data_IF_167409682746
#
_entry.id   IF_167409682746
#
_cell.length_a   1.000
_cell.length_b   1.000
_cell.length_c   1.000
_cell.angle_alpha   90.00
_cell.angle_beta   90.00
_cell.angle_gamma   90.00
#
_symmetry.space_group_name_H-M   'P 1'
#
loop_
_entity.id
_entity.type
_entity.pdbx_description
1 polymer ?
#
# COMPACT_ATOMS: atom_id res chain seq x y z
N UNK A 1 -19.30 12.18 -36.30
CA UNK A 1 -19.36 12.30 -34.87
C UNK A 1 -18.34 10.93 -34.52
N UNK A 2 -16.92 11.78 -33.93
CA UNK A 2 -15.72 10.90 -33.52
C UNK A 2 -16.40 10.64 -32.23
N UNK A 3 -16.34 9.16 -31.97
CA UNK A 3 -16.12 8.74 -30.17
C UNK A 3 -15.02 9.59 -29.29
N UNK A 4 -15.66 10.43 -28.47
CA UNK A 4 -14.61 11.11 -27.49
C UNK A 4 -14.67 9.74 -26.72
N UNK A 5 -13.27 9.46 -26.20
CA UNK A 5 -12.52 8.42 -26.11
C UNK A 5 -12.37 8.99 -24.51
N UNK A 6 -13.84 8.75 -23.13
CA UNK A 6 -13.39 8.96 -22.04
C UNK A 6 -12.46 8.08 -21.24
N UNK A 7 -10.79 8.38 -20.87
CA UNK A 7 -10.82 7.44 -20.30
C UNK A 7 -10.95 8.16 -19.08
N UNK A 8 -11.42 6.67 -18.05
CA UNK A 8 -11.39 7.28 -16.66
C UNK A 8 -10.36 6.99 -16.55
N UNK A 9 -9.76 8.26 -15.70
CA UNK A 9 -8.54 8.14 -14.67
C UNK A 9 -9.03 8.18 -13.57
N UNK A 10 -8.07 7.02 -13.12
CA UNK A 10 -8.47 6.69 -10.96
C UNK A 10 -8.42 8.07 -10.73
N UNK A 11 -9.09 8.09 -9.90
CA UNK A 11 -9.23 9.34 -9.47
C UNK A 11 -8.70 8.78 -7.98
N UNK A 12 -7.76 9.63 -7.87
CA UNK A 12 -6.70 9.22 -6.72
C UNK A 12 -6.79 11.01 -6.12
N UNK A 13 -7.05 10.94 -4.85
CA UNK A 13 -7.12 12.09 -4.56
C UNK A 13 -6.30 12.41 -2.89
N UNK A 14 -5.82 13.99 -3.33
CA UNK A 14 -5.03 14.15 -1.81
C UNK A 14 -6.33 14.81 -0.63
N UNK A 15 -6.53 14.30 0.34
CA UNK A 15 -7.34 14.09 1.05
C UNK A 15 -6.73 15.43 2.58
N UNK A 16 -5.67 15.69 2.57
CA UNK A 16 -5.15 16.82 3.03
C UNK A 16 -3.76 17.14 2.75
N UNK A 17 -3.11 18.20 2.11
CA UNK A 17 -1.63 18.77 2.46
C UNK A 17 -1.65 19.51 3.06
N UNK A 18 -0.39 19.11 3.79
CA UNK A 18 0.42 20.36 4.38
C UNK A 18 1.52 20.58 3.54
N UNK A 19 1.93 21.91 3.70
CA UNK A 19 2.49 22.59 2.91
C UNK A 19 3.74 21.97 2.86
N UNK A 20 4.04 20.79 3.81
CA UNK A 20 5.61 20.65 3.71
C UNK A 20 5.44 19.36 3.00
N UNK A 21 4.91 18.21 2.27
CA UNK A 21 4.83 17.31 1.07
C UNK A 21 5.66 18.04 -0.20
N UNK A 22 7.44 17.64 0.30
CA UNK A 22 8.54 18.15 -0.59
C UNK A 22 8.22 17.71 -1.71
N UNK A 23 8.36 16.19 -1.87
CA UNK A 23 7.98 15.92 -3.38
C UNK A 23 8.57 13.92 -2.97
N UNK A 24 8.27 13.31 -4.18
CA UNK A 24 8.44 11.67 -4.35
C UNK A 24 10.18 11.40 -4.21
N UNK A 25 10.29 12.47 -5.04
CA UNK A 25 11.69 12.71 -5.30
C UNK A 25 13.14 12.82 -4.00
N UNK A 26 12.17 13.15 -2.81
CA UNK A 26 12.56 13.73 -1.73
C UNK A 26 12.61 12.35 -0.55
N UNK A 27 11.76 11.52 -0.61
CA UNK A 27 11.78 10.32 0.20
C UNK A 27 13.03 9.51 0.24
N UNK A 28 13.56 9.03 1.02
CA UNK A 28 14.43 8.13 1.45
C UNK A 28 14.44 6.83 2.13
N UNK A 29 13.54 7.37 2.72
CA UNK A 29 13.01 6.56 3.84
C UNK A 29 11.32 5.57 3.95
N UNK A 30 11.36 4.57 3.48
CA UNK A 30 9.98 4.09 2.98
C UNK A 30 9.24 2.71 4.07
N UNK A 31 8.54 3.29 5.05
CA UNK A 31 7.95 2.37 5.76
C UNK A 31 6.40 1.78 5.52
N UNK A 32 6.86 0.42 4.83
CA UNK A 32 5.29 -0.45 4.49
C UNK A 32 4.64 -1.22 5.80
N UNK A 33 3.23 -1.08 5.91
CA UNK A 33 2.51 -1.65 6.90
C UNK A 33 1.67 -2.73 6.24
N UNK A 34 1.17 -3.78 6.23
CA UNK A 34 0.01 -4.21 5.46
C UNK A 34 0.07 -5.91 5.89
N UNK A 35 -0.01 -6.65 4.98
CA UNK A 35 -0.71 -8.17 5.01
C UNK A 35 0.07 -8.89 3.38
N UNK A 36 -0.10 -9.40 3.20
CA UNK A 36 0.33 -10.65 1.94
C UNK A 36 0.58 -10.29 0.44
N UNK A 37 -0.06 -8.65 0.59
CA UNK A 37 -0.08 -8.10 -0.21
C UNK A 37 0.63 -7.19 -0.97
N UNK A 38 1.68 -7.23 0.29
CA UNK A 38 2.98 -6.05 0.63
C UNK A 38 3.92 -6.56 0.86
N UNK A 39 4.23 -7.45 1.29
CA UNK A 39 5.32 -8.74 2.84
C UNK A 39 6.13 -9.13 1.76
N UNK A 40 7.42 -8.22 2.12
CA UNK A 40 8.85 -8.80 1.95
C UNK A 40 9.36 -9.82 2.80
N UNK A 41 8.75 -10.13 3.66
CA UNK A 41 8.97 -10.94 4.90
C UNK A 41 10.75 -10.01 5.90
N UNK A 42 10.23 -9.16 5.84
CA UNK A 42 11.52 -8.81 6.34
C UNK A 42 10.87 -8.34 8.14
N UNK A 43 11.92 -8.58 9.16
CA UNK A 43 11.85 -8.06 10.69
C UNK A 43 12.44 -7.41 11.24
N UNK A 44 12.16 -6.90 11.90
CA UNK A 44 13.36 -5.83 13.15
C UNK A 44 14.44 -6.67 12.89
N UNK A 45 15.01 -7.73 12.86
CA UNK A 45 15.79 -8.25 13.35
C UNK A 45 16.39 -8.62 12.02
N UNK A 46 16.14 -8.26 10.52
CA UNK A 46 16.52 -8.51 9.20
C UNK A 46 18.23 -7.73 9.41
N UNK A 47 18.73 -7.54 8.21
CA UNK A 47 19.84 -6.94 7.88
C UNK A 47 19.59 -5.54 7.51
N UNK A 48 20.10 -4.90 8.65
CA UNK A 48 19.58 -3.01 7.86
C UNK A 48 19.36 -2.78 6.53
N UNK A 49 18.47 -1.94 5.72
CA UNK A 49 18.32 -2.24 4.27
C UNK A 49 19.26 -0.86 3.91
N UNK A 50 20.46 -0.59 2.49
CA UNK A 50 21.30 0.01 2.29
C UNK A 50 21.53 0.17 0.71
N UNK A 51 22.20 1.13 0.60
CA UNK A 51 22.08 1.03 -1.07
C UNK A 51 22.53 -0.07 -1.73
N UNK A 52 23.18 -1.33 -1.72
CA UNK A 52 23.26 -2.39 -2.01
C UNK A 52 22.35 -3.52 -1.88
N UNK A 53 21.42 -3.06 -1.13
CA UNK A 53 20.63 -3.92 -0.39
C UNK A 53 19.51 -2.89 0.00
N UNK A 54 18.35 -2.09 -1.02
CA UNK A 54 17.62 -1.32 -0.27
C UNK A 54 16.19 -2.14 0.22
N UNK A 55 16.06 -3.06 0.64
CA UNK A 55 15.14 -4.00 1.20
C UNK A 55 15.44 -4.52 2.67
N UNK A 56 16.74 -4.68 2.78
CA UNK A 56 17.48 -5.59 3.97
C UNK A 56 17.43 -6.99 3.39
N UNK A 57 16.80 -7.40 2.51
CA UNK A 57 16.99 -9.07 2.14
C UNK A 57 17.66 -9.36 0.67
N UNK A 58 17.77 -10.34 0.28
CA UNK A 58 17.96 -10.90 -0.92
C UNK A 58 16.62 -10.37 -1.96
N UNK A 59 16.86 -9.55 -2.52
CA UNK A 59 15.77 -9.48 -3.64
C UNK A 59 14.88 -10.46 -4.33
N UNK A 60 13.77 -11.07 -4.37
CA UNK A 60 12.92 -9.95 -3.57
C UNK A 60 12.21 -10.04 -2.43
N UNK A 61 12.83 -10.94 -1.62
CA UNK A 61 12.91 -11.09 -0.83
C UNK A 61 11.75 -12.55 -0.28
N UNK A 62 10.56 -12.70 0.45
CA UNK A 62 10.05 -13.58 0.59
C UNK A 62 8.60 -13.44 0.56
N UNK A 63 8.39 -12.84 -0.56
CA UNK A 63 6.81 -12.34 -1.04
C UNK A 63 6.04 -13.82 -1.62
N UNK A 64 4.19 -13.50 -1.80
CA UNK A 64 3.74 -14.10 -1.88
C UNK A 64 3.90 -15.25 -3.34
N UNK A 65 4.49 -14.37 -4.32
CA UNK A 65 4.20 -14.67 -6.13
C UNK A 65 5.64 -15.50 -6.22
N UNK A 66 6.60 -15.46 -5.29
CA UNK A 66 8.20 -16.01 -5.35
C UNK A 66 8.74 -14.83 -6.41
N UNK A 67 7.79 -13.64 -6.83
CA UNK A 67 8.22 -12.69 -7.86
C UNK A 67 8.64 -10.86 -6.97
N UNK A 68 8.86 -10.27 -7.88
CA UNK A 68 8.92 -8.85 -7.06
C UNK A 68 7.50 -8.21 -6.33
N UNK A 69 7.25 -8.10 -5.84
CA UNK A 69 5.48 -7.46 -5.42
C UNK A 69 5.30 -5.35 -5.42
N UNK A 70 4.41 -5.10 -5.71
CA UNK A 70 4.61 -3.37 -5.64
C UNK A 70 6.07 -2.62 -4.98
N UNK A 71 5.76 -2.72 -3.82
CA UNK A 71 6.53 -2.04 -2.63
C UNK A 71 8.27 -2.33 -2.89
N UNK A 72 8.73 -3.65 -3.48
CA UNK A 72 9.87 -3.96 -3.99
C UNK A 72 10.36 -3.05 -5.37
N UNK A 73 9.22 -3.18 -6.26
CA UNK A 73 9.13 -2.18 -7.24
C UNK A 73 9.43 -0.91 -7.19
N UNK A 74 8.31 -0.46 -6.39
CA UNK A 74 8.41 1.21 -5.85
C UNK A 74 10.10 1.51 -5.27
N UNK A 75 10.51 0.70 -4.57
CA UNK A 75 11.79 0.98 -3.67
C UNK A 75 12.68 0.90 -4.99
N UNK A 76 12.66 -0.06 -5.86
CA UNK A 76 13.79 -0.78 -6.73
C UNK A 76 14.04 -0.14 -8.42
N UNK A 77 12.90 0.10 -8.72
CA UNK A 77 12.40 0.29 -10.32
C UNK A 77 12.11 1.61 -10.98
N UNK A 78 11.25 2.21 -9.88
CA UNK A 78 10.32 3.30 -10.25
C UNK A 78 10.93 4.53 -9.22
N UNK A 79 11.85 4.07 -8.43
CA UNK A 79 11.96 5.43 -7.63
C UNK A 79 12.75 6.51 -8.07
N UNK A 80 12.66 7.79 -7.64
CA UNK A 80 13.32 8.77 -8.31
C UNK A 80 14.45 9.13 -7.23
N UNK A 81 15.17 8.62 -6.50
CA UNK A 81 16.26 8.98 -5.71
C UNK A 81 16.39 7.46 -4.94
N UNK A 82 17.22 7.37 -4.23
CA UNK A 82 17.44 6.18 -3.41
C UNK A 82 16.80 5.38 -2.20
N UNK A 83 15.76 4.95 -2.26
CA UNK A 83 15.00 4.52 -1.08
C UNK A 83 15.69 3.52 -0.89
N UNK A 84 15.50 3.28 0.43
CA UNK A 84 15.29 2.49 1.63
C UNK A 84 14.02 2.05 2.05
N UNK A 85 13.91 0.52 2.36
CA UNK A 85 12.47 0.63 2.65
C UNK A 85 12.59 -0.69 3.88
N UNK A 86 11.87 -0.09 4.58
CA UNK A 86 11.43 -1.18 5.94
C UNK A 86 10.16 -1.97 5.70
N UNK A 87 9.64 -2.77 5.23
CA UNK A 87 8.35 -3.68 5.16
C UNK A 87 7.89 -4.80 5.91
N UNK A 88 7.48 -4.14 7.21
CA UNK A 88 6.75 -4.78 8.66
C UNK A 88 5.88 -5.68 7.77
N UNK A 89 5.07 -5.03 6.63
CA UNK A 89 4.33 -6.34 6.49
C UNK A 89 4.36 -7.73 6.74
N UNK A 90 3.05 -8.05 6.86
CA UNK A 90 3.14 -9.88 7.26
C UNK A 90 1.67 -10.53 6.55
N UNK A 91 2.34 -11.23 6.07
CA UNK A 91 1.12 -11.99 5.56
C UNK A 91 0.25 -12.89 6.48
N UNK A 92 -0.97 -12.42 5.93
CA UNK A 92 -2.12 -13.17 6.69
C UNK A 92 -3.26 -11.85 7.73
N UNK A 93 -2.01 -10.89 7.69
CA UNK A 93 -2.48 -10.23 8.87
C UNK A 93 -3.29 -9.22 9.00
N UNK A 94 -4.82 -9.33 9.49
CA UNK A 94 -5.70 -8.42 10.05
C UNK A 94 -4.85 -7.14 10.34
N UNK A 95 -6.19 -5.85 10.79
CA UNK A 95 -5.65 -4.55 11.35
C UNK A 95 -5.18 -5.07 12.84
N UNK A 96 -5.50 -5.57 13.46
CA UNK A 96 -5.03 -6.12 14.78
C UNK A 96 -3.91 -6.39 14.96
N UNK A 97 -3.13 -6.91 13.39
CA UNK A 97 -1.67 -7.20 13.51
C UNK A 97 -0.76 -5.86 13.12
N UNK A 98 -1.19 -4.98 12.61
CA UNK A 98 -0.63 -4.12 12.35
C UNK A 98 0.01 -3.03 13.58
N UNK A 99 -0.78 -3.95 15.21
CA UNK A 99 -0.27 -3.00 16.39
C UNK A 99 1.05 -3.58 16.51
N UNK A 100 1.33 -5.01 16.05
CA UNK A 100 2.66 -5.14 16.17
C UNK A 100 4.02 -4.85 15.39
N UNK A 101 3.43 -4.43 14.17
CA UNK A 101 4.24 -4.07 12.77
C UNK A 101 4.82 -2.49 13.00
N UNK A 102 3.72 -1.77 14.06
CA UNK A 102 4.03 -0.52 14.64
C UNK A 102 4.58 -0.53 15.59
N UNK A 103 4.39 -1.13 16.51
CA UNK A 103 4.55 -1.04 18.29
C UNK A 103 5.59 -1.90 18.91
N UNK A 104 5.85 -3.32 17.86
CA UNK A 104 6.79 -4.34 18.27
C UNK A 104 8.17 -4.05 17.47
N UNK A 105 8.09 -3.79 15.93
CA UNK A 105 8.75 -3.74 15.44
C UNK A 105 9.34 -1.93 14.71
N UNK A 106 8.80 -1.53 14.03
CA UNK A 106 8.94 -0.24 13.85
C UNK A 106 9.48 0.87 14.67
N UNK A 107 8.55 0.94 15.92
CA UNK A 107 8.80 2.25 17.24
C UNK A 107 10.14 1.51 17.79
N UNK A 108 10.45 0.98 18.20
CA UNK A 108 11.49 0.35 18.89
C UNK A 108 12.62 0.21 18.28
N UNK A 109 12.19 0.28 17.16
CA UNK A 109 13.85 -0.02 16.21
C UNK A 109 13.92 1.32 15.54
N UNK A 110 13.44 1.46 13.49
CA UNK A 110 13.57 2.46 12.52
C UNK A 110 12.69 3.86 13.40
N UNK A 111 11.80 3.61 14.48
CA UNK A 111 11.13 4.75 14.50
C UNK A 111 11.95 5.42 15.83
N UNK A 112 13.19 4.64 16.61
CA UNK A 112 13.82 5.80 17.62
C UNK A 112 15.10 6.53 16.18
N UNK A 113 14.81 7.01 14.90
CA UNK A 113 15.79 7.52 14.18
C UNK A 113 17.13 7.50 14.55
N UNK A 114 17.93 5.67 14.59
CA UNK A 114 18.97 5.70 14.59
C UNK A 114 20.09 6.40 13.18
N UNK A 115 21.36 5.86 13.50
CA UNK A 115 22.59 6.86 12.86
C UNK A 115 21.92 6.33 10.91
N UNK A 116 21.70 4.84 10.86
CA UNK A 116 21.26 4.27 9.89
C UNK A 116 19.93 4.37 9.30
N UNK A 117 19.30 5.10 9.85
CA UNK A 117 17.90 5.42 9.28
C UNK A 117 17.36 6.29 9.85
N UNK A 118 17.87 7.81 9.78
CA UNK A 118 17.68 9.46 9.84
C UNK A 118 16.57 9.86 9.24
N UNK A 119 15.44 9.21 9.64
CA UNK A 119 14.11 10.05 8.60
C UNK A 119 13.61 10.70 9.32
N UNK A 120 13.08 11.38 8.92
CA UNK A 120 11.90 12.60 9.28
C UNK A 120 11.36 13.21 8.57
N UNK A 121 10.71 14.31 9.23
CA UNK A 121 9.24 14.84 7.84
C UNK A 121 9.66 15.20 6.45
N UNK A 122 10.63 15.13 5.98
CA UNK A 122 10.87 15.50 4.78
C UNK A 122 11.49 15.00 3.81
N UNK A 123 12.04 13.51 4.19
CA UNK A 123 12.71 12.27 3.73
C UNK A 123 11.55 10.99 3.91
N UNK A 124 10.83 11.05 4.48
CA UNK A 124 9.98 9.36 4.91
C UNK A 124 8.61 9.23 4.77
N UNK A 125 7.83 8.01 3.92
CA UNK A 125 7.02 7.98 3.34
C UNK A 125 6.33 6.62 4.30
N UNK A 126 5.26 6.68 5.11
CA UNK A 126 4.44 5.67 5.53
C UNK A 126 3.58 5.07 4.62
N UNK A 127 3.72 3.87 4.65
CA UNK A 127 2.36 3.62 3.44
C UNK A 127 1.77 2.32 4.24
N UNK A 128 0.44 2.30 4.29
CA UNK A 128 -0.38 0.97 4.87
C UNK A 128 -1.23 0.69 3.61
N UNK A 129 -1.22 -0.54 3.65
CA UNK A 129 -2.25 -1.62 2.64
C UNK A 129 -2.94 -2.74 3.57
N UNK A 130 -4.15 -2.66 3.81
CA UNK A 130 -4.30 -3.66 5.12
C UNK A 130 -6.10 -4.16 4.93
N UNK A 131 -6.57 -4.97 5.51
CA UNK A 131 -8.25 -4.81 5.76
C UNK A 131 -8.74 -6.21 4.78
N UNK A 132 -8.19 -6.45 4.02
CA UNK A 132 -8.37 -7.96 3.21
C UNK A 132 -8.92 -9.38 4.04
N UNK A 133 -7.67 -9.34 4.84
CA UNK A 133 -8.24 -10.24 5.76
C UNK A 133 -9.30 -10.38 6.87
N UNK A 134 -8.95 -8.81 6.88
CA UNK A 134 -10.48 -8.59 7.95
C UNK A 134 -11.82 -8.74 7.50
N UNK A 135 -11.76 -8.50 5.83
CA UNK A 135 -13.10 -8.78 5.15
C UNK A 135 -13.09 -10.24 5.03
N UNK A 136 -12.02 -10.75 4.43
CA UNK A 136 -12.76 -12.26 4.35
C UNK A 136 -12.42 -13.35 5.53
N UNK A 137 -12.71 -12.77 6.52
CA UNK A 137 -12.68 -13.12 7.81
C UNK A 137 -14.19 -12.65 8.33
N UNK A 138 -15.08 -11.78 7.97
CA UNK A 138 -16.41 -11.03 8.48
C UNK A 138 -16.11 -10.03 9.50
N UNK A 139 -14.94 -9.49 9.88
CA UNK A 139 -14.60 -8.81 11.06
C UNK A 139 -14.31 -7.58 10.24
N UNK A 140 -14.91 -6.52 10.11
CA UNK A 140 -14.98 -5.32 9.80
C UNK A 140 -15.54 -3.96 10.18
N UNK A 141 -16.52 -4.46 11.31
CA UNK A 141 -16.53 -2.63 12.02
C UNK A 141 -15.55 -2.68 13.32
N UNK A 142 -15.36 -1.27 13.20
CA UNK A 142 -14.32 -0.77 14.65
C UNK A 142 -12.57 -1.22 13.72
N UNK A 143 -12.09 -1.46 12.51
CA UNK A 143 -11.07 -2.09 12.05
C UNK A 143 -10.19 -0.58 11.61
N UNK A 144 -11.43 0.40 11.01
CA UNK A 144 -11.01 1.51 10.61
C UNK A 144 -10.19 2.69 11.75
N UNK A 145 -11.40 2.38 12.53
CA UNK A 145 -11.14 3.93 13.67
C UNK A 145 -9.82 2.93 14.43
N UNK A 146 -9.78 1.46 14.99
CA UNK A 146 -8.21 0.66 15.13
C UNK A 146 -6.96 1.52 13.86
N UNK A 147 -6.97 1.12 12.99
CA UNK A 147 -6.32 1.58 12.29
C UNK A 147 -5.93 2.85 11.99
N UNK A 148 -6.46 4.06 12.35
CA UNK A 148 -6.33 5.28 12.65
C UNK A 148 -5.78 5.51 14.36
N UNK A 149 -6.03 5.04 15.13
CA UNK A 149 -5.94 4.88 16.36
C UNK A 149 -3.98 4.59 16.23
N UNK A 150 -3.72 3.64 15.28
CA UNK A 150 -2.54 3.33 14.95
C UNK A 150 -1.58 4.50 14.38
N UNK A 151 -1.97 4.58 13.43
CA UNK A 151 -2.09 6.68 12.51
C UNK A 151 -1.40 7.58 13.28
N UNK A 152 -1.92 7.55 14.64
CA UNK A 152 -1.56 8.49 15.95
C UNK A 152 -0.19 8.22 16.03
N UNK A 153 0.01 6.77 16.42
CA UNK A 153 0.94 6.43 16.99
C UNK A 153 1.93 6.76 15.75
N UNK A 154 1.84 6.50 14.99
CA UNK A 154 3.20 6.81 13.96
C UNK A 154 3.18 8.71 14.16
N UNK A 155 2.33 8.89 13.99
CA UNK A 155 2.59 10.79 13.95
C UNK A 155 3.02 11.13 15.07
N UNK A 156 2.98 10.68 16.57
CA UNK A 156 2.95 10.78 17.70
C UNK A 156 4.64 10.80 17.57
N UNK A 157 5.22 9.75 17.05
CA UNK A 157 7.10 8.71 16.80
C UNK A 157 7.16 10.10 15.58
N UNK A 158 6.57 10.83 14.37
CA UNK A 158 6.96 11.75 14.01
C UNK A 158 6.69 11.56 12.92
N UNK A 159 6.15 11.08 12.15
CA UNK A 159 5.61 10.64 10.69
C UNK A 159 4.63 12.03 9.87
N UNK A 160 4.75 12.55 8.82
CA UNK A 160 4.17 13.65 8.51
C UNK A 160 3.85 13.10 7.04
N UNK A 161 4.00 11.82 6.40
CA UNK A 161 3.64 11.76 4.90
C UNK A 161 2.67 9.96 5.44
N UNK A 162 1.88 10.24 4.57
CA UNK A 162 0.65 8.81 4.61
C UNK A 162 0.36 8.59 3.23
N UNK A 163 0.52 7.37 2.65
CA UNK A 163 0.05 6.77 1.96
C UNK A 163 -0.68 6.19 2.46
N UNK A 164 -2.26 5.69 1.81
CA UNK A 164 -3.34 4.25 2.16
C UNK A 164 -3.89 3.63 0.62
N UNK A 165 -3.88 2.62 0.98
CA UNK A 165 -4.54 2.17 -0.47
C UNK A 165 -5.87 1.57 0.07
N UNK A 166 -6.49 1.55 -1.11
CA UNK A 166 -8.19 1.10 -0.59
C UNK A 166 -7.88 -0.33 -0.97
N UNK A 167 -8.64 -1.36 -0.64
CA UNK A 167 -9.45 -2.40 -1.26
C UNK A 167 -9.65 -2.52 -2.61
N UNK A 168 -8.80 -3.37 -3.30
CA UNK A 168 -9.25 -4.19 -4.62
C UNK A 168 -10.99 -4.84 -4.42
N UNK A 169 -11.29 -4.65 -5.88
CA UNK A 169 -12.43 -5.94 -5.35
C UNK A 169 -12.39 -7.41 -5.71
N UNK A 170 -11.68 -7.92 -4.18
CA UNK A 170 -11.09 -9.25 -3.99
C UNK A 170 -12.62 -10.13 -3.67
N UNK A 171 -13.55 -9.59 -3.83
CA UNK A 171 -15.08 -10.65 -4.17
C UNK A 171 -15.28 -10.95 -5.48
N UNK A 172 -14.14 -10.93 -6.38
CA UNK A 172 -13.91 -11.50 -7.88
C UNK A 172 -12.95 -12.43 -7.98
N UNK A 173 -11.40 -12.20 -7.17
CA UNK A 173 -10.88 -13.20 -7.17
C UNK A 173 -11.18 -15.08 -6.50
N UNK A 174 -10.29 -15.83 -7.65
CA UNK A 174 -10.75 -16.84 -7.62
C UNK A 174 -11.21 -17.59 -6.30
N UNK A 175 -10.40 -16.99 -5.19
CA UNK A 175 -10.73 -17.68 -3.94
C UNK A 175 -11.87 -17.14 -3.12
N UNK A 176 -12.46 -16.08 -3.48
CA UNK A 176 -13.14 -15.42 -2.62
C UNK A 176 -14.78 -15.66 -3.40
N UNK A 177 -14.40 -16.26 -4.45
CA UNK A 177 -15.82 -16.65 -5.49
C UNK A 177 -16.95 -15.88 -5.31
N UNK A 178 -16.95 -14.14 -5.76
CA UNK A 178 -17.72 -13.60 -6.03
C UNK A 178 -18.67 -13.49 -5.22
N UNK A 179 -18.11 -13.44 -3.35
CA UNK A 179 -18.91 -13.31 -2.63
C UNK A 179 -19.70 -11.49 -2.53
N UNK A 180 -21.12 -11.62 -2.37
CA UNK A 180 -21.64 -10.41 -2.08
C UNK A 180 -21.14 -9.91 -0.86
N UNK A 181 -21.38 -10.91 0.09
CA UNK A 181 -21.00 -10.44 1.58
C UNK A 181 -18.94 -9.50 1.69
N UNK A 182 -18.48 -10.07 0.98
CA UNK A 182 -17.10 -9.73 0.71
C UNK A 182 -16.87 -8.26 -0.04
N UNK A 183 -18.08 -8.35 -0.81
CA UNK A 183 -17.96 -7.24 -2.10
C UNK A 183 -18.75 -5.94 -0.97
N UNK A 184 -19.81 -6.66 0.00
CA UNK A 184 -20.34 -5.72 0.34
C UNK A 184 -19.20 -4.64 1.75
N UNK A 185 -18.58 -5.49 2.06
CA UNK A 185 -18.14 -5.03 3.43
C UNK A 185 -16.54 -4.03 2.72
N UNK A 186 -15.68 -4.61 0.87
CA UNK A 186 -15.19 -4.10 0.42
C UNK A 186 -15.81 -2.49 0.69
N UNK A 187 -16.96 -2.24 0.05
CA UNK A 187 -17.69 -1.20 -0.11
C UNK A 187 -17.95 -0.17 1.11
N UNK A 188 -18.29 -0.91 2.14
CA UNK A 188 -17.75 -0.40 3.48
C UNK A 188 -16.69 0.57 3.83
N UNK A 189 -15.70 -0.49 3.69
CA UNK A 189 -14.21 -0.37 3.78
C UNK A 189 -13.69 0.95 2.77
N UNK A 190 -13.75 0.85 1.74
CA UNK A 190 -13.48 1.92 0.53
C UNK A 190 -14.77 3.01 1.30
N UNK A 191 -15.84 3.25 1.22
CA UNK A 191 -16.60 4.56 1.65
C UNK A 191 -15.82 4.89 3.37
N UNK A 192 -15.31 4.30 4.00
CA UNK A 192 -15.11 4.29 5.25
C UNK A 192 -13.56 5.19 5.21
N UNK A 193 -12.68 4.77 4.75
CA UNK A 193 -11.00 5.27 4.89
C UNK A 193 -11.41 6.22 4.63
N UNK A 194 -11.53 6.78 3.48
CA UNK A 194 -11.40 8.35 2.97
C UNK A 194 -11.97 9.40 4.31
N UNK A 195 -13.06 8.95 4.43
CA UNK A 195 -13.65 9.87 6.08
C UNK A 195 -12.65 10.06 6.90
N UNK A 196 -12.07 8.94 7.37
CA UNK A 196 -10.84 8.58 8.31
C UNK A 196 -9.52 9.53 8.07
N UNK A 197 -9.58 9.13 7.14
CA UNK A 197 -8.17 10.04 6.27
C UNK A 197 -8.65 11.61 6.49
N UNK A 198 -9.58 12.05 6.08
CA UNK A 198 -10.10 13.86 6.13
C UNK A 198 -10.11 13.83 7.69
N UNK A 199 -10.64 12.96 8.47
CA UNK A 199 -10.55 13.23 9.99
C UNK A 199 -9.13 13.26 10.72
N UNK A 200 -8.50 12.42 10.38
CA UNK A 200 -7.14 12.23 10.59
C UNK A 200 -6.19 13.44 10.38
N UNK A 201 -5.99 13.83 9.22
CA UNK A 201 -5.72 14.69 8.42
C UNK A 201 -5.92 16.54 8.97
N UNK A 202 -7.47 16.76 9.59
CA UNK A 202 -8.41 17.08 10.14
C UNK A 202 -7.30 17.34 11.99
N UNK A 203 -7.16 16.72 12.09
CA UNK A 203 -7.14 16.39 13.92
C UNK A 203 -5.34 16.79 13.88
N UNK A 204 -4.56 16.20 12.46
CA UNK A 204 -3.48 16.13 12.92
C UNK A 204 -2.38 17.32 11.44
N UNK A 205 -3.05 18.94 11.76
CA UNK A 205 -2.85 19.34 10.90
C UNK A 205 -1.17 19.65 9.90
N UNK A 206 0.03 19.13 10.83
CA UNK A 206 1.27 18.82 9.86
C UNK A 206 1.26 17.51 9.27
N UNK A 207 0.03 16.74 8.91
CA UNK A 207 -0.12 15.42 8.32
C UNK A 207 -0.70 15.30 7.31
N UNK A 208 0.49 15.13 5.73
CA UNK A 208 0.03 14.78 4.53
C UNK A 208 -0.42 12.92 4.60
N UNK A 209 -1.87 13.06 3.75
CA UNK A 209 -2.17 11.77 3.69
C UNK A 209 -3.19 11.97 2.12
N UNK A 210 -2.34 10.76 1.71
CA UNK A 210 -2.90 10.39 0.06
C UNK A 210 -3.38 8.86 0.57
N UNK A 211 -4.72 8.93 -0.67
CA UNK A 211 -5.19 7.96 -0.74
C UNK A 211 -4.82 7.20 -1.89
N UNK A 212 -4.57 5.93 -2.39
CA UNK A 212 -4.61 5.55 -4.03
C UNK A 212 -5.62 4.16 -3.70
N UNK A 213 -6.23 4.32 -5.34
CA UNK A 213 -7.37 3.70 -5.74
C UNK A 213 -7.21 2.48 -6.13
N UNK A 214 -7.07 1.79 -5.59
CA UNK A 214 -7.02 0.31 -6.25
C UNK A 214 -8.18 -0.66 -6.57
N UNK A 215 -9.62 0.08 -6.04
CA UNK A 215 -10.62 -0.43 -6.83
C UNK A 215 -10.52 -0.34 -8.24
N UNK A 216 -10.06 1.35 -8.49
CA UNK A 216 -9.99 1.65 -9.83
C UNK A 216 -9.10 1.01 -10.58
N UNK A 217 -7.68 0.38 -10.13
CA UNK A 217 -7.28 0.01 -10.67
C UNK A 217 -7.42 -1.34 -11.18
N UNK A 218 -7.76 -1.99 -10.38
CA UNK A 218 -8.63 -3.56 -10.59
C UNK A 218 -9.88 -3.43 -11.52
N UNK A 219 -10.54 -2.35 -11.84
CA UNK A 219 -11.70 -2.01 -12.62
C UNK A 219 -10.69 -1.44 -14.24
N UNK A 220 -9.55 -0.75 -14.55
CA UNK A 220 -8.98 -0.95 -15.46
C UNK A 220 -8.40 -2.32 -15.93
N UNK A 221 -8.21 -3.03 -14.81
CA UNK A 221 -7.62 -4.33 -15.27
C UNK A 221 -8.72 -5.06 -16.17
N UNK A 222 -9.67 -5.30 -15.51
CA UNK A 222 -11.35 -5.70 -15.83
C UNK A 222 -11.67 -5.19 -17.22
N UNK A 223 -11.72 -3.97 -17.29
CA UNK A 223 -11.88 -3.27 -18.79
C UNK A 223 -10.82 -3.39 -19.61
N UNK A 224 -9.85 -3.74 -19.85
CA UNK A 224 -8.80 -3.58 -21.11
C UNK A 224 -7.56 -4.84 -20.43
N UNK A 225 -8.01 -6.22 -20.20
CA UNK A 225 -7.48 -7.11 -19.98
C UNK A 225 -5.47 -7.63 -20.77
N UNK A 226 -6.52 -7.50 -22.13
CA UNK A 226 -5.54 -7.70 -23.15
C UNK A 226 -4.21 -6.46 -23.29
N UNK A 227 -4.70 -5.57 -22.70
CA UNK A 227 -3.35 -4.29 -22.23
C UNK A 227 -2.31 -4.36 -21.20
N UNK A 228 -2.72 -5.45 -20.14
CA UNK A 228 -1.94 -5.68 -19.17
C UNK A 228 -1.34 -7.83 -19.26
N UNK A 229 -1.64 -8.14 -20.52
CA UNK A 229 -1.31 -9.66 -21.04
C UNK A 229 -2.36 -10.40 -19.91
N UNK A 230 -3.45 -10.22 -19.62
CA UNK A 230 -4.38 -10.80 -18.98
C UNK A 230 -5.23 -11.64 -19.71
N UNK A 231 -5.46 -13.08 -19.89
CA UNK A 231 -6.14 -13.77 -21.05
C UNK A 231 -7.67 -13.67 -20.24
N UNK A 232 -7.88 -14.37 -19.07
CA UNK A 232 -9.17 -14.51 -18.16
C UNK A 232 -8.51 -13.50 -16.87
N UNK A 233 -9.38 -12.76 -16.56
CA UNK A 233 -9.45 -11.99 -14.84
C UNK A 233 -9.54 -12.99 -14.03
N UNK A 234 -11.12 -13.70 -14.51
CA UNK A 234 -11.67 -14.33 -13.11
C UNK A 234 -11.00 -15.85 -12.81
N UNK A 235 -9.61 -16.30 -13.70
CA UNK A 235 -8.61 -17.47 -13.26
C UNK A 235 -7.37 -17.58 -13.10
N UNK A 236 -7.03 -18.22 -11.79
CA UNK A 236 -5.73 -18.25 -11.36
C UNK A 236 -4.77 -18.93 -12.95
N UNK A 237 -3.87 -18.31 -13.03
CA UNK A 237 -3.22 -18.10 -13.97
C UNK A 237 -3.41 -17.71 -15.07
N UNK A 238 -4.70 -16.65 -14.99
CA UNK A 238 -5.25 -16.19 -16.28
C UNK A 238 -4.47 -14.91 -16.54
N UNK A 239 -3.42 -14.40 -15.51
CA UNK A 239 -2.67 -13.23 -15.71
C UNK A 239 -2.97 -12.61 -14.80
N UNK A 240 -4.29 -12.22 -14.20
CA UNK A 240 -4.75 -11.39 -12.87
C UNK A 240 -3.91 -11.76 -11.74
N UNK A 241 -4.73 -13.14 -11.91
CA UNK A 241 -4.31 -13.49 -10.25
C UNK A 241 -3.23 -14.97 -10.56
N UNK A 242 -2.19 -14.81 -9.07
CA UNK A 242 -1.18 -15.52 -8.94
C UNK A 242 -1.82 -17.10 -8.60
N UNK A 243 -2.53 -16.84 -7.41
CA UNK A 243 -3.22 -18.02 -7.04
C UNK A 243 -4.92 -17.57 -6.14
N UNK A 244 -5.72 -18.44 -5.69
CA UNK A 244 -6.89 -18.03 -5.45
C UNK A 244 -7.01 -16.44 -5.03
N UNK A 245 -6.03 -15.85 -4.25
CA UNK A 245 -6.35 -14.23 -3.12
C UNK A 245 -5.25 -13.12 -3.74
N UNK A 246 -4.20 -13.77 -4.58
CA UNK A 246 -3.05 -12.72 -4.62
C UNK A 246 -3.22 -12.43 -6.61
N UNK A 247 -2.84 -10.93 -6.29
CA UNK A 247 -2.63 -10.71 -7.44
C UNK A 247 -1.07 -11.30 -8.15
N UNK A 248 -0.79 -11.64 -9.66
CA UNK A 248 0.33 -12.09 -10.05
C UNK A 248 1.33 -11.12 -9.81
N UNK A 249 2.95 -11.81 -10.48
CA UNK A 249 3.72 -10.99 -10.34
C UNK A 249 3.78 -9.48 -11.31
N UNK A 250 3.17 -9.37 -12.49
CA UNK A 250 3.38 -8.87 -13.36
C UNK A 250 2.12 -7.48 -12.78
N UNK A 251 1.28 -8.00 -12.50
CA UNK A 251 0.16 -7.37 -12.28
C UNK A 251 0.49 -6.49 -10.40
N UNK A 252 1.08 -7.06 -9.69
CA UNK A 252 2.38 -6.00 -8.73
C UNK A 252 3.32 -4.92 -9.43
N UNK A 253 3.56 -5.44 -10.39
CA UNK A 253 4.15 -4.19 -11.17
C UNK A 253 4.00 -3.47 -11.93
N UNK A 254 2.31 -3.55 -11.89
CA UNK A 254 1.87 -2.54 -12.63
C UNK A 254 1.32 -1.66 -11.28
N UNK A 255 0.73 -2.42 -10.01
CA UNK A 255 0.66 -1.31 -9.15
C UNK A 255 1.73 -0.54 -8.75
N UNK A 256 2.76 -1.02 -8.12
CA UNK A 256 4.01 -0.50 -8.07
C UNK A 256 4.36 0.94 -9.45
N UNK A 257 4.80 0.40 -10.39
CA UNK A 257 4.34 1.32 -11.39
C UNK A 257 3.16 2.84 -11.41
N UNK A 258 1.70 2.07 -11.05
CA UNK A 258 1.15 3.20 -11.16
C UNK A 258 0.61 3.84 -9.68
N UNK A 259 1.35 3.32 -8.38
CA UNK A 259 1.72 3.99 -7.42
C UNK A 259 2.49 5.11 -7.10
N UNK A 260 4.16 4.76 -7.69
CA UNK A 260 4.95 5.61 -7.93
C UNK A 260 4.48 6.89 -8.61
N UNK A 261 3.73 6.53 -9.77
CA UNK A 261 2.98 8.16 -11.20
C UNK A 261 2.09 8.33 -10.28
N UNK A 262 1.65 8.43 -9.32
CA UNK A 262 0.39 9.00 -8.59
C UNK A 262 1.43 9.58 -7.30
N UNK A 263 2.31 9.09 -6.91
CA UNK A 263 3.42 10.56 -6.08
C UNK A 263 4.06 10.87 -6.49
N UNK A 264 4.16 10.73 -8.00
CA UNK A 264 4.96 11.64 -8.70
C UNK A 264 4.02 12.93 -9.18
N UNK A 265 2.99 12.62 -9.22
CA UNK A 265 1.80 13.73 -9.59
C UNK A 265 1.46 14.48 -8.55
N UNK A 266 1.33 14.15 -7.45
CA UNK A 266 1.15 14.77 -5.68
C UNK A 266 3.11 15.82 -5.65
N UNK A 267 3.55 15.27 -6.25
CA UNK A 267 5.05 16.40 -5.94
C UNK A 267 4.81 17.48 -6.90
N UNK A 268 4.75 19.16 -5.91
CA UNK A 268 4.73 20.20 -7.13
C UNK A 268 5.98 20.95 -6.92
#
# INVERSE_FOLDING_TARGET
MKPVKLALIAASFGLGQCADWVNFKSVKYLFVFGDSYSTVGFRSTSPIPNPTNPIGLKYPGTTITKGENWAGVLTTKVNQSLILTWDYAVSGQQVTGVVKQIGEQFIPTAGTRPQWCPWNATNSLFITWIGINDINRGVVSERLPMLFGLQNDLYANGARNFLFLNLPPFDRSPGANYSEQVKSEITKWNTGLPVQIANFTKTHPNATAFLYDTQALWNEFYAKPAAFNITNPDTVGGGLWYDGYHPSTEIQRVIGQRVAKFLISKSQ
#
